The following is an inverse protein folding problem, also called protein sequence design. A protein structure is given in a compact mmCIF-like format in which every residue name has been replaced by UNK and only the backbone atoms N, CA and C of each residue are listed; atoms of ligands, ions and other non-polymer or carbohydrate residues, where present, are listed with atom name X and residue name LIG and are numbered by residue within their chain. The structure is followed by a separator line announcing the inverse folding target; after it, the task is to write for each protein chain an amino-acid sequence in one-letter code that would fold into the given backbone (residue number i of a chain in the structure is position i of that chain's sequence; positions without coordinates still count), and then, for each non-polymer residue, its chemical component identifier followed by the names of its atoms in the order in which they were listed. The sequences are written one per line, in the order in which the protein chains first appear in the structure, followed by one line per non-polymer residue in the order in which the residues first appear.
data_IF_585321334885
#
_entry.id   IF_585321334885
#
_cell.length_a   1.000
_cell.length_b   1.000
_cell.length_c   1.000
_cell.angle_alpha   90.00
_cell.angle_beta   90.00
_cell.angle_gamma   90.00
#
_symmetry.space_group_name_H-M   'P 1'
#
loop_
_entity.id
_entity.type
_entity.pdbx_description
1 polymer ?
#
# COMPACT_ATOMS: atom_id res chain seq x y z
N UNK A 1 -17.60 -7.61 21.85
CA UNK A 1 -16.69 -9.11 21.09
C UNK A 1 -16.11 -9.90 21.80
N UNK A 2 -15.58 -9.41 23.12
CA UNK A 2 -14.79 -10.43 24.30
C UNK A 2 -15.50 -11.50 24.64
N UNK A 3 -17.08 -10.96 25.24
CA UNK A 3 -17.97 -12.34 25.34
C UNK A 3 -18.19 -13.30 24.60
N UNK A 4 -17.76 -13.07 23.12
CA UNK A 4 -18.09 -13.84 22.13
C UNK A 4 -16.81 -14.85 22.36
N UNK A 5 -15.56 -13.99 22.53
CA UNK A 5 -14.04 -14.72 22.21
C UNK A 5 -14.23 -15.84 23.42
N UNK A 6 -15.02 -15.74 24.59
CA UNK A 6 -14.50 -16.21 26.09
C UNK A 6 -15.86 -17.22 25.82
N UNK A 7 -16.64 -17.40 25.33
CA UNK A 7 -17.52 -17.97 25.04
C UNK A 7 -17.02 -19.34 24.39
N UNK A 8 -15.88 -19.15 23.42
CA UNK A 8 -14.93 -20.49 22.50
C UNK A 8 -13.61 -20.34 23.32
N UNK A 9 -13.71 -19.63 25.00
CA UNK A 9 -12.04 -20.58 25.43
C UNK A 9 -10.93 -19.41 24.57
N UNK A 10 -11.51 -18.00 24.13
CA UNK A 10 -10.40 -17.24 23.78
C UNK A 10 -10.48 -16.33 24.39
N UNK A 11 -9.33 -15.49 24.74
CA UNK A 11 -9.10 -14.73 25.68
C UNK A 11 -8.27 -13.61 25.32
N UNK A 12 -8.50 -12.27 25.31
CA UNK A 12 -7.79 -11.20 24.45
C UNK A 12 -6.50 -11.02 25.13
N UNK A 13 -5.43 -11.09 24.59
CA UNK A 13 -4.14 -10.94 24.92
C UNK A 13 -3.61 -9.14 24.82
N UNK A 14 -3.56 -8.89 25.90
CA UNK A 14 -3.76 -7.62 26.24
C UNK A 14 -2.74 -6.85 26.29
N UNK A 15 -1.25 -7.51 26.72
CA UNK A 15 0.01 -7.13 26.55
C UNK A 15 0.81 -6.75 25.29
N UNK A 16 0.23 -7.21 24.36
CA UNK A 16 0.51 -7.40 22.87
C UNK A 16 -0.57 -6.52 22.29
N UNK A 17 -1.47 -5.49 22.99
CA UNK A 17 -2.91 -4.96 22.46
C UNK A 17 -1.84 -3.74 21.84
N UNK A 18 -2.75 -2.85 21.42
CA UNK A 18 -2.68 -1.56 21.18
C UNK A 18 -4.01 -0.94 20.58
N UNK A 19 -4.14 0.08 21.01
CA UNK A 19 -5.20 0.80 20.60
C UNK A 19 -4.87 1.96 19.68
N UNK A 20 -5.31 2.13 18.72
CA UNK A 20 -5.43 3.31 17.15
C UNK A 20 -6.30 4.15 17.42
N UNK A 21 -6.28 5.57 17.80
CA UNK A 21 -7.29 6.79 17.90
C UNK A 21 -6.72 7.25 16.52
N UNK A 22 -8.18 7.34 16.01
CA UNK A 22 -8.31 8.83 14.70
C UNK A 22 -8.77 9.73 14.89
N UNK A 23 -8.15 11.23 14.54
CA UNK A 23 -9.25 12.22 14.55
C UNK A 23 -8.66 13.60 15.66
N UNK A 24 -7.97 12.78 16.34
CA UNK A 24 -7.79 13.20 17.85
C UNK A 24 -6.47 14.30 18.04
N UNK A 25 -6.79 15.40 18.50
CA UNK A 25 -4.83 16.62 18.66
C UNK A 25 -4.09 16.45 19.68
N UNK A 26 -4.76 15.89 20.53
CA UNK A 26 -4.30 15.20 21.84
C UNK A 26 -4.49 13.99 22.21
N UNK A 27 -3.96 12.83 21.57
CA UNK A 27 -4.10 11.86 22.12
C UNK A 27 -3.67 11.19 24.18
N UNK A 28 -4.26 10.49 24.50
CA UNK A 28 -3.79 9.90 25.65
C UNK A 28 -2.94 8.99 25.09
N UNK A 29 -2.16 8.61 25.89
CA UNK A 29 -0.58 7.70 26.05
C UNK A 29 -1.47 6.00 26.61
N UNK A 30 -2.49 6.28 27.61
CA UNK A 30 -3.37 4.64 27.32
C UNK A 30 -4.71 4.89 27.45
N UNK A 31 -5.07 3.69 27.27
CA UNK A 31 -6.45 3.97 27.06
C UNK A 31 -7.13 3.05 28.02
N UNK A 32 -8.37 3.07 28.40
CA UNK A 32 -8.52 1.88 29.73
C UNK A 32 -9.78 1.49 29.06
N UNK A 33 -9.81 -0.08 28.83
CA UNK A 33 -10.49 -1.01 27.71
C UNK A 33 -11.26 -1.81 28.79
N UNK A 34 -12.55 -2.30 28.52
CA UNK A 34 -12.89 -2.83 29.54
C UNK A 34 -12.90 -3.76 29.12
N UNK A 35 -12.75 -5.47 29.88
CA UNK A 35 -12.56 -6.65 29.59
C UNK A 35 -12.83 -7.76 30.69
N UNK A 36 -13.23 -8.97 30.34
CA UNK A 36 -13.77 -10.32 30.95
C UNK A 36 -12.85 -10.53 31.94
N UNK A 37 -13.04 -10.74 33.18
CA UNK A 37 -12.24 -11.65 34.25
C UNK A 37 -11.72 -12.87 33.76
N UNK A 38 -10.92 -12.87 34.23
CA UNK A 38 -10.24 -14.39 33.53
C UNK A 38 -10.78 -15.58 34.60
N UNK A 39 -11.21 -15.20 35.81
CA UNK A 39 -12.08 -15.57 37.44
C UNK A 39 -12.96 -15.94 36.89
N UNK A 40 -13.73 -17.34 36.77
CA UNK A 40 -14.97 -17.81 36.22
C UNK A 40 -16.20 -17.66 37.78
N UNK A 41 -15.61 -17.33 38.47
CA UNK A 41 -16.55 -17.16 40.02
C UNK A 41 -17.17 -15.13 40.01
N UNK A 42 -16.73 -14.76 39.22
CA UNK A 42 -17.66 -14.00 38.91
C UNK A 42 -17.88 -12.95 37.38
N UNK A 43 -19.13 -13.68 37.04
CA UNK A 43 -19.12 -13.27 35.40
C UNK A 43 -19.69 -12.36 35.17
N UNK A 44 -19.78 -11.14 35.85
CA UNK A 44 -20.69 -10.36 35.83
C UNK A 44 -19.29 -8.81 36.22
N UNK A 45 -17.78 -8.90 36.91
CA UNK A 45 -17.12 -7.71 37.14
C UNK A 45 -16.73 -7.27 35.37
N UNK A 46 -16.72 -6.02 35.37
CA UNK A 46 -15.75 -5.49 34.15
C UNK A 46 -14.13 -5.31 35.15
N UNK A 47 -13.14 -5.56 34.45
CA UNK A 47 -11.55 -5.51 34.73
C UNK A 47 -11.64 -4.23 33.75
N UNK A 48 -10.86 -3.46 33.99
CA UNK A 48 -10.22 -2.10 33.05
C UNK A 48 -8.63 -2.62 32.75
N UNK A 49 -8.90 -2.41 31.52
CA UNK A 49 -7.02 -2.86 31.14
C UNK A 49 -6.52 -1.63 30.39
N UNK A 50 -5.14 -1.42 30.84
CA UNK A 50 -4.47 -0.45 30.29
C UNK A 50 -3.85 -0.53 29.06
N UNK A 51 -4.52 -0.25 27.81
CA UNK A 51 -3.64 0.01 26.49
C UNK A 51 -3.14 1.18 26.01
N UNK A 52 -1.52 0.97 25.53
CA UNK A 52 -1.05 2.16 24.56
C UNK A 52 -1.57 2.76 23.63
N UNK A 53 -1.82 3.77 23.63
CA UNK A 53 -2.66 4.17 22.48
C UNK A 53 -1.21 4.47 21.81
N UNK A 54 -1.16 4.43 20.25
CA UNK A 54 -0.26 4.51 19.37
C UNK A 54 -0.73 5.78 18.17
N UNK A 55 -0.31 6.71 17.85
CA UNK A 55 -0.79 7.59 17.23
C UNK A 55 -0.30 8.25 15.93
N UNK A 56 0.85 7.09 15.71
CA UNK A 56 2.40 7.33 14.61
C UNK A 56 1.96 6.05 13.39
N UNK A 57 1.70 4.75 13.66
CA UNK A 57 1.23 3.78 12.71
C UNK A 57 0.62 2.71 13.15
N UNK A 58 -0.11 1.98 12.57
CA UNK A 58 -1.00 0.23 12.88
C UNK A 58 0.26 -0.43 12.42
N UNK A 59 0.21 -1.22 14.06
CA UNK A 59 0.79 -2.66 13.53
C UNK A 59 -0.29 -4.08 12.92
N UNK A 60 -0.13 -4.40 12.05
CA UNK A 60 -0.88 -5.83 11.20
C UNK A 60 -0.46 -6.76 11.22
N UNK A 61 -0.51 -7.87 11.71
CA UNK A 61 0.55 -9.18 11.88
C UNK A 61 1.57 -8.83 11.99
N UNK A 62 2.20 -7.90 12.95
CA UNK A 62 3.63 -7.72 13.32
C UNK A 62 4.13 -6.72 11.60
N UNK A 63 3.29 -6.27 11.59
CA UNK A 63 3.81 -5.32 9.93
C UNK A 63 3.66 -3.60 10.59
N UNK A 64 4.75 -3.03 10.87
CA UNK A 64 3.50 -1.00 11.01
C UNK A 64 3.31 -1.48 9.70
N UNK A 65 2.25 -0.38 9.18
CA UNK A 65 1.76 0.02 8.44
C UNK A 65 2.40 1.42 8.02
N UNK A 66 2.23 1.22 6.79
CA UNK A 66 2.92 2.99 6.38
C UNK A 66 4.22 3.48 6.74
N UNK A 67 5.17 2.44 7.06
CA UNK A 67 6.43 2.71 8.00
C UNK A 67 7.51 1.66 6.57
N UNK A 68 8.09 2.31 5.75
CA UNK A 68 8.39 1.52 4.69
C UNK A 68 9.88 1.49 4.69
N UNK A 69 10.36 1.90 6.28
CA UNK A 69 12.08 2.20 6.34
C UNK A 69 12.06 1.23 7.24
N UNK A 70 11.00 1.06 8.48
CA UNK A 70 11.56 -0.22 8.91
C UNK A 70 10.96 -1.83 8.27
N UNK A 71 10.16 -1.53 7.50
CA UNK A 71 9.91 -2.57 6.50
C UNK A 71 11.26 -3.04 5.64
N UNK A 72 11.69 -1.55 5.17
CA UNK A 72 13.34 -2.18 4.29
C UNK A 72 14.05 -2.77 5.39
N UNK A 73 14.21 -2.36 6.47
CA UNK A 73 15.43 -2.73 7.55
C UNK A 73 14.98 -4.59 8.00
N UNK A 74 13.53 -4.88 8.50
CA UNK A 74 13.34 -5.92 7.83
C UNK A 74 13.53 -7.24 7.06
N UNK A 75 13.67 -6.35 5.92
CA UNK A 75 13.61 -7.46 4.43
C UNK A 75 15.31 -7.28 4.51
N UNK A 76 16.02 -6.32 4.87
CA UNK A 76 17.28 -6.29 4.82
C UNK A 76 18.24 -7.00 5.69
N UNK A 77 17.51 -7.42 6.90
CA UNK A 77 18.15 -8.44 8.32
C UNK A 77 17.44 -10.21 7.01
N UNK A 78 16.95 -10.30 6.64
CA UNK A 78 16.26 -11.00 5.68
C UNK A 78 17.36 -11.69 5.09
N UNK A 79 17.93 -10.86 3.66
CA UNK A 79 18.33 -11.06 2.69
C UNK A 79 20.08 -11.14 3.92
N UNK A 80 20.73 -10.22 4.90
CA UNK A 80 21.61 -10.60 5.37
C UNK A 80 21.94 -11.88 6.10
N UNK A 81 20.92 -12.11 6.41
CA UNK A 81 20.62 -13.35 7.18
C UNK A 81 20.72 -15.08 6.36
N UNK A 82 20.65 -14.42 5.14
CA UNK A 82 20.15 -15.99 4.22
C UNK A 82 21.94 -16.14 3.93
N UNK A 83 21.70 -16.97 3.70
CA UNK A 83 23.35 -18.40 3.82
C UNK A 83 23.34 -19.42 2.73
N UNK A 84 23.84 -19.58 1.58
CA UNK A 84 23.69 -20.63 0.96
C UNK A 84 24.23 -21.73 1.39
N UNK A 85 23.90 -23.09 1.32
CA UNK A 85 24.76 -24.21 1.85
C UNK A 85 26.15 -24.20 1.93
N UNK A 86 26.64 -24.68 2.82
CA UNK A 86 28.30 -25.28 2.67
C UNK A 86 28.71 -26.38 1.98
N UNK A 87 29.16 -26.20 0.88
CA UNK A 87 29.32 -27.58 0.06
C UNK A 87 30.96 -28.15 -0.12
N UNK A 88 31.18 -28.68 -0.78
CA UNK A 88 32.84 -29.11 -1.02
C UNK A 88 32.87 -28.40 -2.40
N UNK A 89 31.81 -29.03 -3.54
CA UNK A 89 31.49 -28.54 -5.02
C UNK A 89 30.62 -27.43 -4.77
N UNK A 90 30.92 -25.89 -5.28
CA UNK A 90 30.04 -24.65 -5.74
C UNK A 90 29.07 -24.77 -6.37
N UNK A 91 28.04 -24.98 -6.09
CA UNK A 91 26.53 -25.00 -6.97
C UNK A 91 26.11 -24.57 -8.01
N UNK A 92 25.88 -25.04 -9.46
CA UNK A 92 25.36 -24.06 -10.24
C UNK A 92 24.73 -23.14 -10.36
N UNK A 93 24.73 -21.72 -11.05
CA UNK A 93 23.73 -21.30 -10.87
C UNK A 93 22.77 -21.27 -10.55
N UNK A 94 21.82 -22.24 -11.54
CA UNK A 94 20.43 -22.89 -11.69
C UNK A 94 20.12 -22.86 -10.07
N UNK A 95 20.80 -24.03 -9.38
CA UNK A 95 20.33 -23.83 -8.10
C UNK A 95 20.50 -23.09 -7.15
N UNK A 96 21.39 -21.95 -7.39
CA UNK A 96 21.47 -21.15 -6.80
C UNK A 96 20.25 -20.01 -6.67
N UNK A 97 19.65 -20.07 -7.91
CA UNK A 97 18.24 -19.67 -8.14
C UNK A 97 17.40 -19.83 -8.04
N UNK A 98 17.28 -21.51 -7.95
CA UNK A 98 16.28 -21.87 -7.18
C UNK A 98 15.89 -21.89 -5.71
N UNK A 99 17.43 -22.25 -5.09
CA UNK A 99 17.46 -21.80 -3.50
C UNK A 99 16.64 -20.12 -3.50
N UNK A 100 17.43 -19.38 -3.78
CA UNK A 100 17.06 -18.06 -3.33
C UNK A 100 15.50 -17.85 -3.59
N UNK A 101 14.87 -18.13 -5.07
CA UNK A 101 13.73 -18.51 -5.33
C UNK A 101 12.94 -19.35 -3.84
N UNK A 102 13.28 -20.10 -3.56
CA UNK A 102 12.48 -21.22 -2.81
C UNK A 102 12.49 -20.23 -1.35
N UNK A 103 13.86 -20.00 -0.73
CA UNK A 103 14.31 -20.05 0.73
C UNK A 103 13.77 -18.37 0.89
N UNK A 104 14.62 -17.66 0.18
CA UNK A 104 14.55 -15.91 0.74
C UNK A 104 13.14 -15.43 -0.11
N UNK A 105 12.90 -15.47 -1.18
CA UNK A 105 11.83 -14.71 -1.95
C UNK A 105 10.74 -15.30 -1.55
N UNK A 106 10.38 -16.76 -1.25
CA UNK A 106 9.36 -17.20 -0.41
C UNK A 106 9.01 -16.61 1.02
N UNK A 107 10.05 -16.03 1.64
CA UNK A 107 9.72 -15.44 2.91
C UNK A 107 9.31 -13.67 2.40
N UNK A 108 10.74 -13.24 1.62
CA UNK A 108 10.15 -11.74 1.20
C UNK A 108 9.12 -11.17 0.47
N UNK A 109 8.11 -12.11 -0.63
CA UNK A 109 7.02 -12.04 -1.11
C UNK A 109 6.03 -11.47 -0.21
N UNK A 110 5.27 -12.26 0.60
CA UNK A 110 4.88 -12.48 1.68
C UNK A 110 4.24 -10.96 2.62
N UNK A 111 5.50 -10.30 2.72
CA UNK A 111 6.04 -9.49 3.47
C UNK A 111 6.03 -8.16 2.40
N UNK A 112 6.30 -8.11 1.26
CA UNK A 112 6.18 -6.95 0.12
C UNK A 112 4.60 -7.19 -0.13
N UNK A 113 3.85 -8.05 -0.33
CA UNK A 113 2.58 -7.88 -0.24
C UNK A 113 1.88 -7.23 0.42
N UNK A 114 2.30 -7.15 1.85
CA UNK A 114 1.15 -6.85 3.10
C UNK A 114 1.86 -4.64 2.86
N UNK A 115 3.17 -4.74 2.75
CA UNK A 115 3.85 -3.34 2.67
C UNK A 115 4.81 -3.07 1.72
N UNK A 116 4.40 -2.62 0.54
CA UNK A 116 5.65 -2.09 -0.29
C UNK A 116 6.61 -1.08 0.01
N UNK A 117 7.91 -1.08 -0.61
CA UNK A 117 8.95 -0.08 -0.05
C UNK A 117 8.96 0.58 -1.14
N UNK A 118 9.90 1.75 -1.07
CA UNK A 118 10.77 2.24 -2.10
C UNK A 118 11.24 1.45 -3.44
N UNK A 119 11.16 1.82 -4.57
CA UNK A 119 11.91 1.43 -5.46
C UNK A 119 13.43 1.18 -5.65
N UNK A 120 13.85 2.73 -4.93
CA UNK A 120 15.61 2.05 -4.52
C UNK A 120 15.72 1.54 -3.04
N UNK A 121 15.31 1.06 -2.19
CA UNK A 121 15.21 0.27 -1.35
C UNK A 121 15.20 -0.88 -2.02
N UNK A 122 14.11 -1.05 -2.77
CA UNK A 122 14.20 -2.80 -3.61
C UNK A 122 15.08 -3.08 -4.30
N UNK A 123 15.80 -1.67 -5.06
CA UNK A 123 17.21 -2.34 -5.92
C UNK A 123 18.03 -2.26 -4.90
N UNK A 124 18.01 -1.92 -3.58
CA UNK A 124 19.29 -2.33 -3.22
C UNK A 124 19.42 -3.59 -2.29
N UNK A 125 18.21 -3.84 -1.91
CA UNK A 125 17.91 -5.51 -1.77
C UNK A 125 18.62 -6.06 -3.15
N UNK A 126 18.06 -5.73 -4.08
CA UNK A 126 18.78 -6.95 -5.23
C UNK A 126 20.22 -6.77 -5.54
N UNK A 127 20.95 -5.77 -5.37
CA UNK A 127 22.42 -5.51 -5.15
C UNK A 127 22.74 -6.12 -3.67
N UNK A 128 22.26 -6.37 -2.69
CA UNK A 128 22.88 -6.62 -1.68
C UNK A 128 22.30 -8.81 -1.78
N UNK A 129 21.50 -9.14 -2.47
CA UNK A 129 21.62 -10.61 -3.47
C UNK A 129 23.03 -10.74 -4.20
N UNK A 130 23.04 -9.89 -5.22
CA UNK A 130 23.98 -10.14 -6.10
C UNK A 130 25.34 -10.13 -5.83
N UNK A 131 25.83 -9.39 -4.44
CA UNK A 131 26.84 -9.38 -3.20
C UNK A 131 27.07 -10.88 -2.69
N UNK A 132 25.51 -11.11 -2.32
CA UNK A 132 25.76 -12.58 -1.76
C UNK A 132 26.19 -13.67 -2.73
N UNK A 133 25.52 -13.77 -4.06
CA UNK A 133 26.05 -14.32 -5.18
C UNK A 133 27.46 -14.68 -5.78
N UNK A 134 27.83 -13.16 -5.77
CA UNK A 134 29.35 -12.61 -5.99
C UNK A 134 30.38 -13.16 -5.21
N UNK A 135 29.81 -12.89 -3.67
CA UNK A 135 30.60 -13.98 -2.50
C UNK A 135 30.65 -15.54 -2.79
N UNK A 136 29.96 -15.62 -3.32
CA UNK A 136 29.36 -17.68 -3.16
C UNK A 136 30.53 -18.03 -4.05
N UNK A 137 30.47 -17.38 -5.44
CA UNK A 137 30.98 -17.59 -6.12
C UNK A 137 32.88 -17.26 -6.59
N UNK A 138 33.42 -16.25 -5.49
CA UNK A 138 34.57 -15.41 -5.33
C UNK A 138 35.06 -14.80 -6.62
N UNK A 139 34.23 -14.40 -7.55
CA UNK A 139 34.61 -14.03 -8.40
C UNK A 139 34.87 -12.57 -8.70
N UNK A 140 36.49 -12.99 -10.00
CA UNK A 140 37.08 -11.20 -9.91
C UNK A 140 36.44 -9.93 -9.89
N UNK A 141 35.46 -9.82 -10.16
CA UNK A 141 34.55 -8.77 -10.56
C UNK A 141 33.26 -8.61 -9.91
N UNK A 142 32.50 -7.57 -9.55
CA UNK A 142 31.46 -7.07 -9.38
C UNK A 142 30.33 -6.95 -10.55
N UNK A 143 29.82 -8.05 -10.41
CA UNK A 143 28.34 -7.86 -11.68
C UNK A 143 27.61 -7.17 -10.95
N UNK A 144 26.66 -6.71 -12.32
CA UNK A 144 25.61 -5.67 -12.93
C UNK A 144 24.43 -6.68 -12.17
N UNK A 145 23.71 -5.99 -10.99
CA UNK A 145 22.87 -6.60 -10.69
C UNK A 145 21.83 -7.07 -11.55
N UNK A 146 21.34 -6.09 -12.18
CA UNK A 146 20.62 -6.15 -13.72
C UNK A 146 20.90 -7.45 -14.15
N UNK A 147 21.92 -7.73 -14.86
CA UNK A 147 22.58 -8.79 -15.37
C UNK A 147 21.74 -9.90 -14.65
N UNK A 148 21.82 -10.22 -13.63
CA UNK A 148 21.18 -10.92 -12.37
C UNK A 148 19.62 -11.19 -12.78
N UNK A 149 19.05 -10.51 -12.69
CA UNK A 149 17.67 -10.44 -12.98
C UNK A 149 17.52 -10.36 -14.10
N UNK A 150 17.66 -10.12 -15.58
CA UNK A 150 17.60 -10.35 -16.46
C UNK A 150 16.72 -11.40 -17.10
N UNK A 151 15.98 -11.46 -17.82
CA UNK A 151 15.54 -13.16 -18.41
C UNK A 151 15.95 -13.55 -19.29
N UNK A 152 15.87 -15.06 -19.27
CA UNK A 152 17.29 -15.89 -19.72
C UNK A 152 16.95 -15.51 -21.21
N UNK A 153 16.02 -14.94 -22.04
CA UNK A 153 15.43 -14.32 -23.56
C UNK A 153 16.54 -13.26 -23.95
N UNK A 154 16.92 -12.18 -22.26
CA UNK A 154 17.74 -11.11 -22.70
C UNK A 154 19.13 -11.25 -22.29
N UNK A 155 19.65 -12.67 -22.22
CA UNK A 155 21.12 -12.86 -21.96
C UNK A 155 21.22 -12.08 -20.35
N UNK A 156 20.15 -12.36 -19.55
CA UNK A 156 20.53 -12.44 -18.13
C UNK A 156 20.61 -14.00 -17.66
N UNK A 157 20.90 -14.24 -16.30
CA UNK A 157 20.68 -15.40 -15.29
C UNK A 157 19.39 -15.38 -15.06
N UNK A 158 18.16 -14.70 -15.01
CA UNK A 158 16.89 -14.62 -14.68
C UNK A 158 16.73 -15.23 -12.83
N UNK A 159 17.15 -14.73 -12.30
CA UNK A 159 17.34 -14.70 -10.81
C UNK A 159 16.05 -13.36 -9.97
N UNK A 160 15.56 -14.06 -9.60
CA UNK A 160 13.91 -13.70 -8.62
C UNK A 160 14.62 -12.20 -8.42
N UNK A 161 14.20 -10.84 -8.82
CA UNK A 161 14.41 -9.42 -8.20
C UNK A 161 13.40 -8.88 -6.94
N UNK A 162 13.70 -8.76 -6.13
CA UNK A 162 12.76 -8.18 -5.34
C UNK A 162 12.34 -6.21 -5.95
N UNK A 163 12.84 -5.98 -6.47
CA UNK A 163 12.41 -4.95 -7.59
C UNK A 163 11.53 -5.09 -8.40
N UNK A 164 11.15 -6.10 -8.90
CA UNK A 164 10.10 -6.34 -9.50
C UNK A 164 8.62 -6.73 -9.05
N UNK A 165 9.30 -7.54 -7.97
CA UNK A 165 8.23 -8.47 -7.26
C UNK A 165 7.65 -7.59 -6.35
N UNK A 166 8.45 -6.20 -5.96
CA UNK A 166 7.66 -5.05 -5.07
C UNK A 166 6.75 -4.56 -6.51
N UNK A 167 6.80 -4.08 -7.77
CA UNK A 167 6.43 -3.27 -8.02
C UNK A 167 5.09 -3.87 -8.82
N UNK A 168 5.25 -5.21 -9.18
CA UNK A 168 3.92 -6.28 -9.62
C UNK A 168 2.94 -5.80 -8.78
N UNK A 169 3.70 -6.41 -6.91
CA UNK A 169 2.72 -6.74 -6.23
C UNK A 169 1.95 -5.11 -5.81
N UNK A 170 2.59 -4.15 -5.78
CA UNK A 170 2.01 -3.17 -5.73
C UNK A 170 0.68 -2.45 -6.45
N UNK A 171 1.03 -3.06 -8.13
CA UNK A 171 0.25 -2.43 -8.82
C UNK A 171 -0.90 -3.77 -8.95
N UNK A 172 -0.88 -5.14 -8.81
CA UNK A 172 -1.62 -5.72 -8.63
C UNK A 172 -2.01 -5.77 -7.42
N UNK A 173 -1.90 -5.25 -6.27
CA UNK A 173 -2.27 -4.79 -5.09
C UNK A 173 -3.42 -3.41 -4.79
N UNK A 174 -2.81 -2.61 -5.90
CA UNK A 174 -4.09 -1.50 -6.17
C UNK A 174 -5.09 -1.99 -6.21
N UNK A 175 -4.54 -2.28 -8.01
CA UNK A 175 -6.28 -2.73 -9.11
C UNK A 175 -7.16 -3.62 -8.02
N UNK A 176 -6.92 -5.13 -7.06
CA UNK A 176 -7.45 -5.64 -6.24
C UNK A 176 -8.31 -4.41 -5.37
N UNK A 177 -7.87 -3.87 -4.37
CA UNK A 177 -8.32 -2.92 -3.36
C UNK A 177 -9.21 -2.13 -4.43
N UNK A 178 -9.25 -1.56 -5.61
CA UNK A 178 -10.14 -0.76 -6.75
C UNK A 178 -11.70 -1.68 -6.83
N UNK A 179 -11.18 -2.96 -7.05
CA UNK A 179 -12.04 -3.94 -7.47
C UNK A 179 -12.51 -4.95 -6.29
N UNK A 180 -12.24 -4.71 -5.27
CA UNK A 180 -12.23 -5.78 -4.15
C UNK A 180 -13.63 -6.37 -3.97
N UNK A 181 -13.92 -7.56 -4.01
CA UNK A 181 -15.38 -8.09 -3.88
C UNK A 181 -16.18 -7.56 -2.85
N UNK A 182 -15.51 -8.03 -1.08
CA UNK A 182 -16.10 -7.04 -0.26
C UNK A 182 -16.46 -5.45 -0.31
N UNK A 183 -17.68 -5.17 -0.32
CA UNK A 183 -17.76 -3.94 -0.57
C UNK A 183 -16.93 -3.07 0.61
N UNK A 184 -16.87 -3.31 1.94
CA UNK A 184 -16.26 -2.87 2.70
C UNK A 184 -14.75 -1.83 2.21
N UNK A 185 -14.24 -2.67 1.82
CA UNK A 185 -12.75 -2.47 1.71
C UNK A 185 -12.77 -1.86 0.32
N UNK A 186 -13.80 -1.96 -0.84
CA UNK A 186 -13.79 -1.13 -2.26
C UNK A 186 -14.61 0.37 -1.60
N UNK A 187 -14.78 0.30 -0.74
CA UNK A 187 -15.92 1.92 -0.21
C UNK A 187 -14.36 2.62 0.43
N UNK A 188 -13.32 1.88 0.87
CA UNK A 188 -12.56 2.56 1.47
C UNK A 188 -11.24 2.99 0.20
N UNK A 189 -11.03 1.71 -1.07
CA UNK A 189 -10.45 2.35 -1.80
C UNK A 189 -10.86 3.17 -2.38
N UNK A 190 -12.39 3.70 -2.61
CA UNK A 190 -13.20 4.81 -3.53
C UNK A 190 -13.34 5.83 -3.06
N UNK A 191 -13.04 5.60 -0.87
CA UNK A 191 -12.81 7.17 -0.70
C UNK A 191 -11.34 7.97 -0.80
N UNK A 192 -10.41 6.86 -0.65
CA UNK A 192 -8.83 6.94 -0.87
C UNK A 192 -8.76 7.52 -2.05
N UNK A 193 -9.11 6.90 -3.58
CA UNK A 193 -9.30 8.21 -4.79
C UNK A 193 -9.96 8.78 -4.94
N UNK A 194 -11.22 8.52 -4.63
CA UNK A 194 -11.72 10.37 -4.36
C UNK A 194 -11.11 11.32 -3.44
N UNK A 195 -10.50 11.21 -1.95
CA UNK A 195 -9.39 12.45 -1.67
C UNK A 195 -8.44 12.34 -2.45
N UNK A 196 -7.76 11.65 -3.15
CA UNK A 196 -6.45 11.85 -3.72
C UNK A 196 -6.81 12.75 -4.83
N UNK A 197 -7.69 12.21 -6.14
CA UNK A 197 -8.38 13.25 -7.19
C UNK A 197 -8.66 14.19 -6.61
N UNK A 198 -9.69 14.40 -5.67
CA UNK A 198 -10.24 16.01 -5.23
C UNK A 198 -9.17 17.14 -4.17
N UNK A 199 -8.63 16.43 -3.53
CA UNK A 199 -7.77 17.41 -2.60
C UNK A 199 -6.01 17.31 -3.08
N UNK A 200 -5.58 16.21 -3.93
CA UNK A 200 -4.28 16.05 -4.18
C UNK A 200 -3.84 16.37 -5.23
N UNK A 201 -5.26 15.91 -6.37
CA UNK A 201 -4.61 16.02 -7.68
C UNK A 201 -5.68 16.80 -8.51
N UNK A 202 -6.19 18.01 -8.00
CA UNK A 202 -6.95 18.41 -8.61
C UNK A 202 -7.78 18.11 -9.90
N UNK A 203 -8.84 17.35 -9.02
CA UNK A 203 -10.11 16.64 -9.47
C UNK A 203 -9.69 15.47 -10.88
N UNK A 204 -8.62 15.53 -10.71
CA UNK A 204 -7.81 14.59 -11.62
C UNK A 204 -7.48 13.32 -11.48
N UNK A 205 -8.38 12.22 -12.26
CA UNK A 205 -8.07 10.90 -11.87
C UNK A 205 -6.28 10.37 -11.64
N UNK A 206 -5.98 9.71 -10.93
CA UNK A 206 -4.30 9.94 -10.59
C UNK A 206 -3.89 8.95 -11.14
N UNK A 207 -4.25 8.08 -11.90
CA UNK A 207 -4.19 6.35 -12.65
C UNK A 207 -4.41 6.82 -13.89
N UNK A 208 -4.43 7.77 -14.41
CA UNK A 208 -5.19 8.07 -16.45
C UNK A 208 -4.12 9.32 -16.26
N UNK A 209 -4.03 9.12 -17.89
CA UNK A 209 -3.58 10.99 -18.60
C UNK A 209 -2.58 11.56 -18.10
N UNK A 210 -2.32 12.70 -17.89
CA UNK A 210 -1.76 13.58 -17.68
C UNK A 210 -0.51 13.20 -16.32
N UNK A 211 -1.49 12.39 -15.29
CA UNK A 211 -0.89 12.10 -14.11
C UNK A 211 0.39 11.23 -14.24
N UNK A 212 0.00 10.19 -14.84
CA UNK A 212 0.46 9.15 -15.50
C UNK A 212 1.84 9.42 -16.14
N UNK A 213 2.05 10.42 -17.39
CA UNK A 213 2.89 10.76 -18.00
C UNK A 213 3.72 11.35 -17.61
N UNK A 214 3.97 11.77 -16.13
CA UNK A 214 4.22 12.97 -16.18
C UNK A 214 6.22 12.51 -15.81
N UNK A 215 6.65 11.14 -15.76
CA UNK A 215 7.68 10.26 -15.48
C UNK A 215 8.25 10.83 -14.11
N UNK A 216 7.46 11.45 -13.54
CA UNK A 216 8.21 12.57 -12.06
C UNK A 216 7.93 11.99 -10.96
N UNK A 217 7.79 11.44 -9.77
CA UNK A 217 7.02 10.78 -8.58
C UNK A 217 6.44 12.18 -7.99
N UNK A 218 5.32 12.37 -8.56
CA UNK A 218 4.66 13.37 -8.09
C UNK A 218 4.54 13.59 -6.43
N UNK A 219 3.58 11.93 -6.28
CA UNK A 219 2.82 12.05 -5.01
C UNK A 219 4.00 11.00 -3.72
N UNK A 220 4.97 10.62 -3.93
CA UNK A 220 6.07 10.93 -3.05
C UNK A 220 5.77 11.92 -1.30
N UNK A 221 5.76 13.25 -1.68
CA UNK A 221 5.58 14.16 -0.27
C UNK A 221 4.36 13.94 0.29
N UNK A 222 3.47 12.87 -0.34
CA UNK A 222 1.86 12.71 0.62
C UNK A 222 1.80 10.95 1.07
N UNK A 223 3.25 10.63 1.82
CA UNK A 223 3.23 9.39 1.98
C UNK A 223 2.36 9.52 3.72
N UNK A 224 2.38 10.60 4.18
CA UNK A 224 0.95 11.04 5.24
C UNK A 224 -0.58 10.81 5.28
N UNK A 225 -0.85 10.98 3.67
CA UNK A 225 -1.66 11.49 3.20
C UNK A 225 -2.82 10.11 2.53
N UNK A 226 -1.75 9.38 1.67
CA UNK A 226 -1.52 8.62 0.62
C UNK A 226 -1.75 7.52 1.14
N UNK A 227 -2.09 6.01 0.89
CA UNK A 227 -1.06 4.52 1.07
C UNK A 227 0.01 4.61 0.47
N UNK A 228 1.51 4.17 1.32
CA UNK A 228 2.89 4.52 0.15
C UNK A 228 2.67 3.43 -1.05
N UNK A 229 1.97 2.46 -0.59
CA UNK A 229 1.60 1.32 -1.60
C UNK A 229 0.96 1.77 -3.22
N UNK A 230 0.20 2.29 -2.76
CA UNK A 230 -0.46 2.81 -3.68
C UNK A 230 0.33 3.95 -4.85
N UNK A 231 1.23 4.87 -3.69
CA UNK A 231 2.39 5.82 -4.34
C UNK A 231 3.62 4.90 -5.08
N UNK A 232 3.62 4.03 -4.83
CA UNK A 232 4.57 3.30 -5.60
C UNK A 232 3.96 2.37 -6.57
N UNK A 233 2.78 1.94 -6.71
CA UNK A 233 2.05 1.87 -7.98
C UNK A 233 2.15 2.74 -8.56
N UNK A 234 1.11 3.95 -8.80
CA UNK A 234 1.84 4.98 -9.50
C UNK A 234 2.71 5.56 -9.54
N UNK A 235 4.01 5.46 -9.19
CA UNK A 235 5.23 5.56 -9.79
C UNK A 235 5.81 4.40 -10.71
N UNK A 236 5.30 3.41 -10.71
CA UNK A 236 5.41 2.17 -11.59
C UNK A 236 4.67 2.27 -12.85
N UNK A 237 3.62 2.88 -12.76
CA UNK A 237 2.52 3.01 -13.63
C UNK A 237 3.01 4.20 -14.76
N UNK A 238 3.74 5.23 -14.25
CA UNK A 238 4.55 6.30 -14.90
C UNK A 238 5.46 6.16 -15.79
N UNK A 239 6.49 5.33 -14.86
CA UNK A 239 7.85 4.55 -15.39
C UNK A 239 7.56 3.80 -16.63
N UNK A 240 6.79 2.73 -16.69
CA UNK A 240 6.14 2.00 -17.49
C UNK A 240 5.01 1.96 -18.63
N UNK A 241 4.54 3.70 -18.89
CA UNK A 241 3.45 4.00 -19.47
C UNK A 241 2.32 3.43 -19.69
N UNK A 242 1.84 2.86 -18.46
CA UNK A 242 0.49 1.80 -18.75
C UNK A 242 -0.45 3.21 -17.26
N UNK A 243 -1.75 2.80 -17.73
CA UNK A 243 -2.76 3.36 -17.14
C UNK A 243 -3.79 2.37 -16.50
N UNK A 244 -4.53 2.69 -15.45
CA UNK A 244 -5.73 1.91 -14.88
C UNK A 244 -6.81 2.63 -15.36
N UNK A 245 -7.77 2.75 -16.21
CA UNK A 245 -8.74 3.49 -16.46
C UNK A 245 -10.05 2.76 -15.52
N UNK A 246 -10.62 3.68 -15.45
CA UNK A 246 -11.81 4.07 -14.61
C UNK A 246 -13.18 3.85 -15.58
N UNK A 247 -13.36 2.88 -15.72
CA UNK A 247 -15.32 1.85 -16.52
C UNK A 247 -15.99 2.04 -15.95
N UNK A 248 -16.41 2.22 -14.49
CA UNK A 248 -17.35 2.41 -14.09
C UNK A 248 -17.35 4.22 -13.71
N UNK A 249 -18.52 5.21 -14.45
CA UNK A 249 -18.91 6.23 -14.39
C UNK A 249 -20.17 6.27 -14.16
N UNK A 250 -20.60 5.57 -13.46
CA UNK A 250 -22.38 4.89 -13.21
C UNK A 250 -22.29 6.38 -12.03
N UNK A 251 -21.92 7.43 -11.77
CA UNK A 251 -22.06 8.52 -10.64
C UNK A 251 -22.14 9.68 -11.28
N UNK A 252 -21.39 9.57 -12.84
CA UNK A 252 -21.90 10.46 -13.81
C UNK A 252 -23.69 10.96 -13.92
N UNK A 253 -24.15 9.83 -14.31
CA UNK A 253 -25.59 9.17 -14.88
C UNK A 253 -26.30 9.65 -13.97
N UNK A 254 -25.77 9.27 -12.41
CA UNK A 254 -27.40 9.57 -11.11
C UNK A 254 -26.90 10.59 -10.69
N UNK A 255 -26.10 11.23 -10.71
CA UNK A 255 -25.34 12.56 -10.93
C UNK A 255 -24.83 12.64 -9.58
N UNK A 256 -24.45 11.87 -8.86
CA UNK A 256 -23.69 11.65 -7.62
C UNK A 256 -22.51 12.46 -7.78
N UNK A 257 -22.38 13.83 -8.40
CA UNK A 257 -20.84 14.33 -8.22
C UNK A 257 -20.98 15.74 -8.12
N UNK A 258 -20.30 16.25 -7.36
CA UNK A 258 -20.10 17.69 -7.15
C UNK A 258 -20.31 18.60 -8.45
N UNK A 259 -20.87 20.03 -8.41
CA UNK A 259 -20.57 20.44 -9.28
C UNK A 259 -19.14 21.02 -10.01
N UNK A 260 -18.46 21.29 -8.46
CA UNK A 260 -17.06 21.66 -8.37
C UNK A 260 -16.07 20.62 -9.30
N UNK A 261 -16.31 19.54 -8.40
CA UNK A 261 -15.17 18.35 -9.58
C UNK A 261 -15.65 18.16 -10.99
N UNK A 262 -16.60 18.16 -11.40
CA UNK A 262 -17.23 18.24 -12.60
C UNK A 262 -16.52 19.40 -13.22
N UNK A 263 -16.48 20.85 -13.19
CA UNK A 263 -15.94 22.22 -13.65
C UNK A 263 -14.53 22.05 -13.78
N UNK A 264 -13.63 21.12 -12.95
CA UNK A 264 -12.30 21.10 -12.41
C UNK A 264 -11.64 19.74 -13.00
N UNK A 265 -12.81 18.95 -13.44
CA UNK A 265 -12.51 17.76 -14.56
C UNK A 265 -12.82 17.96 -16.18
N UNK A 266 -13.12 18.79 -16.37
CA UNK A 266 -13.63 18.94 -17.23
C UNK A 266 -12.80 20.09 -18.01
N UNK A 267 -12.48 20.07 -19.62
CA UNK A 267 -11.77 21.10 -19.95
C UNK A 267 -12.25 22.50 -20.35
N UNK A 268 -11.50 23.10 -20.08
CA UNK A 268 -11.67 25.03 -20.48
C UNK A 268 -12.00 25.36 -21.29
N UNK A 269 -13.38 24.95 -21.65
CA UNK A 269 -13.96 26.09 -22.98
C UNK A 269 -14.40 27.26 -22.82
N UNK A 270 -14.84 28.37 -23.64
CA UNK A 270 -15.41 29.66 -24.00
C UNK A 270 -16.76 29.96 -22.80
N UNK A 271 -17.34 28.49 -22.36
CA UNK A 271 -18.91 28.56 -21.87
C UNK A 271 -18.54 27.91 -20.85
N UNK A 272 -17.33 27.33 -19.71
CA UNK A 272 -17.11 27.14 -18.59
C UNK A 272 -17.86 27.98 -17.55
N UNK A 273 -18.74 27.41 -16.85
CA UNK A 273 -19.20 28.42 -15.93
C UNK A 273 -17.62 28.84 -14.31
N UNK A 274 -18.22 29.85 -14.35
CA UNK A 274 -16.81 30.33 -13.30
C UNK A 274 -16.71 29.85 -11.52
N UNK A 275 -15.64 29.46 -10.52
CA UNK A 275 -15.78 29.45 -9.60
C UNK A 275 -16.77 30.22 -8.69
N UNK A 276 -17.11 31.30 -8.83
CA UNK A 276 -18.13 32.18 -8.43
C UNK A 276 -19.77 31.78 -8.90
N UNK A 277 -19.68 31.26 -9.95
CA UNK A 277 -21.23 30.70 -10.35
C UNK A 277 -21.37 29.34 -9.56
N UNK A 278 -20.42 28.54 -9.51
CA UNK A 278 -20.82 27.13 -8.92
C UNK A 278 -20.69 27.58 -7.60
N UNK A 279 -20.47 28.30 -6.49
CA UNK A 279 -20.31 28.63 -5.24
C UNK A 279 -21.56 29.47 -4.93
N UNK A 280 -22.28 30.18 -5.68
CA UNK A 280 -23.50 30.71 -5.74
C UNK A 280 -24.53 29.87 -5.41
N UNK A 281 -24.08 28.55 -6.86
CA UNK A 281 -25.51 27.42 -6.19
C UNK A 281 -25.08 26.83 -5.43
N UNK A 282 -24.27 26.04 -4.96
CA UNK A 282 -24.42 25.53 -3.37
C UNK A 282 -24.40 26.00 -2.76
N UNK A 283 -24.59 27.25 -2.47
CA UNK A 283 -25.29 28.35 -1.43
C UNK A 283 -26.72 28.49 -1.78
N UNK A 284 -27.16 28.25 -3.09
CA UNK A 284 -28.41 27.53 -3.23
C UNK A 284 -29.06 26.19 -3.00
N UNK A 285 -28.12 25.62 -2.26
CA UNK A 285 -28.35 24.15 -2.24
C UNK A 285 -28.69 23.03 -3.08
N UNK A 286 -27.55 23.59 -3.87
CA UNK A 286 -27.48 22.74 -5.63
C UNK A 286 -25.91 22.17 -5.78
N UNK A 287 -25.49 21.81 -4.96
CA UNK A 287 -24.38 21.47 -5.08
C UNK A 287 -23.85 19.94 -5.73
N UNK A 288 -24.97 19.30 -6.38
CA UNK A 288 -24.31 17.94 -6.91
C UNK A 288 -25.56 18.40 -8.66
N UNK A 289 -24.47 17.23 -9.37
CA UNK A 289 -25.21 17.61 -10.78
C UNK A 289 -26.87 16.80 -10.60
N UNK A 290 -27.58 15.94 -9.80
CA UNK A 290 -28.25 15.82 -9.50
C UNK A 290 -29.72 17.00 -8.67
N UNK A 291 -28.79 17.73 -8.44
CA UNK A 291 -29.95 18.75 -8.11
C UNK A 291 -30.81 19.68 -9.16
N UNK A 292 -30.43 19.29 -10.54
CA UNK A 292 -30.78 19.48 -11.66
C UNK A 292 -31.50 18.80 -12.29
N UNK A 293 -31.40 17.56 -12.14
CA UNK A 293 -32.50 16.41 -12.86
C UNK A 293 -31.44 14.89 -12.62
N UNK A 294 -32.31 14.01 -13.20
CA UNK A 294 -31.88 12.65 -13.24
C UNK A 294 -31.77 12.33 -14.48
N UNK A 295 -30.73 12.19 -15.36
CA UNK A 295 -30.06 12.01 -16.58
C UNK A 295 -30.49 10.37 -16.87
N UNK A 296 -31.64 9.65 -17.08
CA UNK A 296 -32.49 8.50 -17.54
C UNK A 296 -32.78 8.23 -18.59
#
# INVERSE_FOLDING_TARGET
MERFQYAYGWTTNWSKSLAFILNVPSPPSSLQLPSIPSNPSLPHSISLKSVSVMSSHFEFLRIETNNPDNHFSRLKSLVNSFQFPSLTIPLPFTALRRIIAQSLVSKIRPLLSFHAISDTQAAELDNLISHRIHDYFSFPFHFNSALLSLPLSSFGFDFPSIQRINTSLAVSGLLRDLNHHIPAFKNMATITIADWTCAINNCRYPFDGSSVSSNKPIFRRHTHSLPFTWIVAHSTLSQTNTQIRQTDMSFLFTGDVSLRHLLHALPSTAITPTSANISSLERAHSPALNSFGHWV
#
